data_IF_488073514109
#
_entry.id   IF_488073514109
#
_cell.length_a   1.000
_cell.length_b   1.000
_cell.length_c   1.000
_cell.angle_alpha   90.00
_cell.angle_beta   90.00
_cell.angle_gamma   90.00
#
_symmetry.space_group_name_H-M   'P 1'
#
loop_
_entity.id
_entity.type
_entity.pdbx_description
1 polymer ?
#
# COMPACT_ATOMS: atom_id res chain seq x y z
N UNK A 1 11.97 15.49 -23.38
CA UNK A 1 11.15 16.34 -22.32
C UNK A 1 11.21 17.74 -22.70
N UNK A 2 10.26 18.09 -22.68
CA UNK A 2 8.90 18.90 -22.95
C UNK A 2 8.88 19.83 -21.41
N UNK A 3 9.46 21.38 -21.31
CA UNK A 3 8.47 22.11 -20.80
C UNK A 3 7.34 22.54 -21.14
N UNK A 4 6.40 23.06 -20.12
CA UNK A 4 4.57 23.58 -20.17
C UNK A 4 4.46 24.37 -18.90
N UNK A 5 4.24 25.58 -19.22
CA UNK A 5 3.23 26.14 -17.85
C UNK A 5 2.04 25.62 -17.60
N UNK A 6 1.58 26.02 -16.58
CA UNK A 6 0.20 25.91 -15.64
C UNK A 6 -0.69 26.32 -16.58
N UNK A 7 -0.33 27.88 -17.06
CA UNK A 7 -1.17 28.50 -18.19
C UNK A 7 -1.83 27.48 -19.23
N UNK A 8 -0.48 27.24 -19.69
CA UNK A 8 -0.55 25.98 -21.36
C UNK A 8 -1.38 25.10 -20.93
N UNK A 9 -1.23 24.34 -19.76
CA UNK A 9 -1.81 22.91 -19.43
C UNK A 9 -3.45 23.06 -19.28
N UNK A 10 -3.49 24.12 -18.50
CA UNK A 10 -5.16 24.68 -18.38
C UNK A 10 -5.97 24.68 -19.19
N UNK A 11 -5.51 25.73 -20.70
CA UNK A 11 -6.21 25.79 -22.03
C UNK A 11 -6.75 24.01 -22.60
N UNK A 12 -5.81 23.19 -22.87
CA UNK A 12 -5.65 22.19 -23.33
C UNK A 12 -5.11 21.00 -22.89
N UNK A 13 -5.74 20.38 -21.30
CA UNK A 13 -4.92 19.44 -20.90
C UNK A 13 -4.98 17.76 -21.40
N UNK A 14 -5.83 18.06 -22.32
CA UNK A 14 -5.80 16.34 -22.86
C UNK A 14 -4.97 16.51 -23.71
N UNK A 15 -4.60 17.72 -24.25
CA UNK A 15 -3.47 17.13 -25.55
C UNK A 15 -2.08 16.63 -24.87
N UNK A 16 -1.94 17.44 -23.75
CA UNK A 16 -0.38 17.31 -23.02
C UNK A 16 -0.84 15.89 -22.11
N UNK A 17 -1.66 15.16 -21.96
CA UNK A 17 -2.44 13.60 -21.33
C UNK A 17 -2.07 13.01 -22.53
N UNK A 18 -2.12 13.18 -23.75
CA UNK A 18 -2.38 12.41 -25.17
C UNK A 18 -0.27 12.27 -25.51
N UNK A 19 -0.02 13.24 -25.52
CA UNK A 19 1.76 13.15 -25.38
C UNK A 19 2.42 12.31 -24.64
N UNK A 20 1.74 12.41 -22.79
CA UNK A 20 1.98 11.69 -21.98
C UNK A 20 2.17 10.33 -22.48
N UNK A 21 0.78 9.83 -22.84
CA UNK A 21 0.24 8.66 -23.25
C UNK A 21 1.64 8.04 -24.69
N UNK A 22 1.87 9.08 -25.37
CA UNK A 22 2.77 8.66 -26.70
C UNK A 22 4.19 8.68 -26.14
N UNK A 23 4.54 8.39 -24.98
CA UNK A 23 5.50 8.13 -24.04
C UNK A 23 6.52 9.41 -23.92
N UNK A 24 5.64 10.50 -24.18
CA UNK A 24 6.77 11.72 -23.68
C UNK A 24 6.76 12.22 -22.27
N UNK A 25 7.63 12.71 -21.81
CA UNK A 25 7.62 13.20 -20.09
C UNK A 25 7.98 14.89 -20.68
N UNK A 26 7.07 15.21 -19.58
CA UNK A 26 6.31 16.97 -19.29
C UNK A 26 6.81 17.64 -18.07
N UNK A 27 7.42 18.73 -18.48
CA UNK A 27 7.92 19.25 -17.05
C UNK A 27 7.27 20.80 -16.90
N UNK A 28 6.32 20.17 -15.68
CA UNK A 28 5.44 21.52 -15.23
C UNK A 28 6.43 22.25 -15.12
N UNK A 29 6.37 24.08 -15.29
CA UNK A 29 7.04 25.13 -14.81
C UNK A 29 6.03 26.08 -14.38
N UNK A 30 6.80 26.58 -12.96
CA UNK A 30 5.29 27.51 -12.66
C UNK A 30 7.22 28.88 -12.66
N UNK A 31 6.72 30.50 -13.11
CA UNK A 31 7.41 31.26 -12.68
C UNK A 31 8.84 31.24 -13.01
N UNK A 32 9.04 30.08 -14.04
CA UNK A 32 10.70 29.43 -14.63
C UNK A 32 11.03 28.69 -13.84
N UNK A 33 10.43 28.23 -12.53
CA UNK A 33 11.28 27.15 -12.01
C UNK A 33 10.14 25.68 -12.10
N UNK A 34 10.58 24.93 -11.67
CA UNK A 34 10.48 23.49 -12.61
C UNK A 34 9.43 22.74 -10.95
N UNK A 35 8.55 22.60 -11.08
CA UNK A 35 7.72 21.71 -9.81
C UNK A 35 7.21 20.52 -9.94
N UNK A 36 6.99 20.08 -11.31
CA UNK A 36 6.59 19.02 -11.30
C UNK A 36 7.07 17.61 -12.82
N UNK A 37 6.85 16.84 -12.80
CA UNK A 37 7.12 16.47 -13.99
C UNK A 37 5.79 15.15 -13.70
N UNK A 38 5.70 15.16 -15.31
CA UNK A 38 4.53 13.98 -15.73
C UNK A 38 5.35 12.95 -16.90
N UNK A 39 5.10 11.91 -16.90
CA UNK A 39 5.73 10.73 -17.12
C UNK A 39 4.57 9.56 -17.58
N UNK A 40 5.17 8.91 -18.32
CA UNK A 40 4.16 7.87 -19.08
C UNK A 40 4.16 7.06 -18.15
N UNK A 41 3.08 6.07 -17.60
CA UNK A 41 3.45 5.34 -16.92
C UNK A 41 3.58 3.84 -17.31
N UNK A 42 4.63 3.30 -17.55
CA UNK A 42 5.24 2.06 -17.70
C UNK A 42 4.69 1.18 -17.05
N UNK A 43 3.82 0.25 -18.02
CA UNK A 43 3.59 -1.06 -17.03
C UNK A 43 4.91 -1.82 -16.72
N UNK A 44 4.82 -1.99 -14.94
CA UNK A 44 5.55 -3.45 -14.82
C UNK A 44 4.77 -4.19 -15.00
N UNK A 45 5.54 -5.05 -16.39
CA UNK A 45 5.05 -6.93 -16.60
C UNK A 45 6.11 -7.29 -15.43
N UNK A 46 6.80 -6.79 -14.47
CA UNK A 46 7.38 -7.62 -13.54
C UNK A 46 6.53 -8.87 -13.24
N UNK A 47 6.42 -10.44 -13.91
CA UNK A 47 6.30 -10.93 -12.99
C UNK A 47 6.26 -11.18 -11.39
N UNK A 48 5.57 -11.48 -10.83
CA UNK A 48 5.52 -11.26 -9.28
C UNK A 48 6.19 -12.86 -9.00
N UNK A 49 7.49 -12.84 -8.02
CA UNK A 49 8.11 -13.94 -8.14
C UNK A 49 7.69 -14.83 -7.02
N UNK A 50 7.07 -16.12 -7.95
CA UNK A 50 7.09 -17.20 -7.20
C UNK A 50 7.96 -18.20 -6.65
N UNK A 51 7.37 -18.75 -5.92
CA UNK A 51 8.56 -19.69 -5.23
C UNK A 51 9.28 -19.20 -4.08
N UNK A 52 8.73 -17.44 -3.40
CA UNK A 52 9.78 -17.03 -2.50
C UNK A 52 10.13 -18.33 -1.01
N UNK A 53 9.30 -19.45 -0.93
CA UNK A 53 9.72 -19.99 0.37
C UNK A 53 9.95 -21.49 0.01
N UNK A 54 10.83 -21.31 -1.81
CA UNK A 54 10.99 -22.54 -1.96
C UNK A 54 11.95 -23.73 -1.00
N UNK A 55 11.80 -24.49 -0.94
CA UNK A 55 12.76 -25.48 0.14
C UNK A 55 12.62 -25.24 1.88
N UNK A 56 11.71 -24.49 1.91
CA UNK A 56 11.63 -23.71 3.33
C UNK A 56 10.28 -24.70 3.88
N UNK A 57 9.43 -25.00 3.04
CA UNK A 57 8.13 -25.58 3.23
C UNK A 57 8.12 -26.92 2.23
N UNK A 58 7.80 -28.02 2.77
CA UNK A 58 8.04 -29.48 2.54
C UNK A 58 6.79 -30.28 2.74
N UNK A 59 5.59 -30.35 1.71
CA UNK A 59 4.63 -30.71 1.47
C UNK A 59 4.56 -32.17 2.03
N UNK A 60 3.41 -32.60 3.36
CA UNK A 60 3.32 -33.80 3.40
C UNK A 60 2.97 -34.78 3.06
N UNK A 61 3.31 -35.98 3.11
CA UNK A 61 2.56 -36.67 1.82
C UNK A 61 1.15 -36.83 1.81
N UNK A 62 0.42 -36.60 2.87
CA UNK A 62 -0.92 -36.87 3.52
C UNK A 62 -1.29 -35.17 3.87
N UNK A 63 -0.96 -34.09 2.80
CA UNK A 63 -1.95 -33.01 3.25
C UNK A 63 -2.80 -32.44 3.56
N UNK A 64 -4.00 -33.56 3.08
CA UNK A 64 -5.54 -33.59 3.34
C UNK A 64 -5.41 -34.28 4.61
N UNK A 65 -4.72 -34.67 5.77
CA UNK A 65 -4.73 -35.61 6.58
C UNK A 65 -5.63 -34.61 7.76
N UNK A 66 -6.61 -35.16 8.51
CA UNK A 66 -6.68 -34.26 9.74
C UNK A 66 -5.52 -33.49 10.58
N UNK A 67 -5.80 -32.12 11.07
CA UNK A 67 -4.35 -31.73 11.44
C UNK A 67 -5.07 -32.42 12.82
N UNK A 68 -3.59 -32.74 14.04
CA UNK A 68 -3.70 -33.53 14.60
C UNK A 68 -4.25 -32.78 15.72
N UNK A 69 -4.87 -33.26 16.98
CA UNK A 69 -6.37 -33.01 17.71
C UNK A 69 -5.69 -32.18 18.83
N UNK A 70 -4.72 -31.74 18.89
CA UNK A 70 -4.22 -30.74 19.61
C UNK A 70 -4.96 -29.13 19.27
N UNK A 71 -5.04 -29.31 17.46
CA UNK A 71 -5.51 -27.73 16.46
C UNK A 71 -6.78 -27.69 16.41
N UNK A 72 -7.49 -28.34 17.03
CA UNK A 72 -9.11 -28.48 16.89
C UNK A 72 -9.72 -26.98 17.46
N UNK A 73 -9.69 -26.52 18.41
CA UNK A 73 -10.07 -25.25 18.89
C UNK A 73 -9.35 -24.02 17.98
N UNK A 74 -10.05 -23.77 17.09
CA UNK A 74 -9.73 -22.71 15.92
C UNK A 74 -9.43 -21.40 16.97
N UNK A 75 -10.40 -21.54 17.58
CA UNK A 75 -10.44 -19.92 18.63
C UNK A 75 -8.98 -20.29 19.49
N UNK A 76 -8.53 -21.20 20.18
CA UNK A 76 -7.04 -21.13 20.61
C UNK A 76 -6.30 -20.86 19.50
N UNK A 77 -6.17 -21.32 18.77
CA UNK A 77 -5.22 -21.12 17.87
C UNK A 77 -5.36 -19.52 17.05
N UNK A 78 -6.45 -18.51 17.02
CA UNK A 78 -6.52 -17.22 16.68
C UNK A 78 -6.43 -16.30 17.96
N UNK A 79 -6.48 -17.25 19.24
CA UNK A 79 -6.11 -16.19 20.51
C UNK A 79 -4.49 -16.31 20.44
N UNK A 80 -3.78 -17.08 20.26
CA UNK A 80 -2.43 -17.75 20.08
C UNK A 80 -1.72 -16.59 19.46
N UNK A 81 -2.42 -16.92 17.85
CA UNK A 81 -1.78 -15.98 16.83
C UNK A 81 -1.94 -14.32 17.50
N UNK A 82 -3.30 -13.76 17.65
CA UNK A 82 -3.71 -12.70 18.25
C UNK A 82 -2.24 -12.02 18.93
N UNK A 83 -2.16 -13.22 20.47
CA UNK A 83 -1.58 -12.30 21.16
C UNK A 83 -0.29 -12.39 21.09
N UNK A 84 0.55 -13.49 20.10
CA UNK A 84 1.60 -13.27 19.56
C UNK A 84 1.90 -12.20 18.82
N UNK A 85 1.07 -11.62 18.08
CA UNK A 85 1.05 -10.74 16.86
C UNK A 85 0.73 -8.95 17.72
N UNK A 86 -0.03 -9.11 19.35
CA UNK A 86 -0.35 -8.10 19.58
C UNK A 86 -0.04 -8.49 21.33
N UNK A 87 1.24 -7.89 21.79
CA UNK A 87 1.28 -8.44 23.06
C UNK A 87 0.02 -7.67 24.43
N UNK A 88 -0.09 -6.76 23.95
CA UNK A 88 -1.00 -5.94 24.64
C UNK A 88 -2.91 -6.39 23.53
N UNK A 89 -3.92 -6.76 24.21
CA UNK A 89 -5.25 -6.65 24.36
C UNK A 89 -5.38 -5.63 23.61
N UNK A 90 -5.76 -5.50 22.12
CA UNK A 90 -6.77 -4.31 21.63
C UNK A 90 -7.72 -4.03 22.71
N UNK A 91 -7.50 -3.15 22.62
CA UNK A 91 -8.56 -1.83 23.57
C UNK A 91 -8.92 -0.60 22.11
N UNK A 92 -10.45 -1.10 21.78
CA UNK A 92 -10.31 -0.23 20.75
C UNK A 92 -10.48 1.65 21.37
N UNK A 93 -9.63 2.15 20.77
CA UNK A 93 -10.34 4.02 21.41
C UNK A 93 -11.26 4.29 21.76
N UNK A 94 -12.30 4.43 22.51
CA UNK A 94 -13.55 4.89 22.76
C UNK A 94 -13.87 5.93 22.46
N UNK A 95 -13.32 6.72 21.80
CA UNK A 95 -13.12 8.07 21.11
C UNK A 95 -13.30 7.59 19.93
N UNK A 96 -12.86 6.84 19.42
CA UNK A 96 -12.58 6.18 17.54
C UNK A 96 -13.82 5.04 17.40
N UNK A 97 -14.78 5.32 18.15
CA UNK A 97 -16.10 4.46 17.81
C UNK A 97 -16.49 4.49 16.54
N UNK A 98 -16.86 4.05 15.42
CA UNK A 98 -17.56 4.58 14.42
C UNK A 98 -19.24 5.44 14.20
N UNK A 99 -19.58 4.77 15.58
CA UNK A 99 -20.91 5.61 15.68
C UNK A 99 -20.37 6.93 16.63
N UNK A 100 -19.26 7.17 17.06
CA UNK A 100 -19.31 8.73 17.27
C UNK A 100 -18.86 9.92 16.29
N UNK A 101 -18.98 9.07 14.59
CA UNK A 101 -18.96 9.88 13.55
C UNK A 101 -20.22 9.84 13.12
N UNK A 102 -20.40 11.05 12.09
CA UNK A 102 -21.45 11.22 10.85
C UNK A 102 -21.61 10.59 9.71
N UNK A 103 -20.02 10.29 9.24
CA UNK A 103 -20.08 8.83 8.67
C UNK A 103 -19.25 8.60 8.52
N UNK A 104 -18.43 7.01 7.66
CA UNK A 104 -17.47 6.30 7.68
C UNK A 104 -16.27 7.11 7.30
N UNK A 105 -16.67 8.20 6.17
CA UNK A 105 -15.66 8.79 5.97
C UNK A 105 -14.50 9.38 6.61
N UNK A 106 -15.78 10.38 7.51
CA UNK A 106 -15.23 11.13 8.63
C UNK A 106 -14.19 10.11 10.07
N UNK A 107 -14.76 9.24 10.08
CA UNK A 107 -14.46 8.06 10.73
C UNK A 107 -13.05 7.57 10.39
N UNK A 108 -13.11 7.30 9.19
CA UNK A 108 -11.70 6.72 8.98
C UNK A 108 -10.63 7.53 8.70
N UNK A 109 -10.85 8.80 8.76
CA UNK A 109 -10.06 9.99 8.76
C UNK A 109 -9.14 10.17 10.15
N UNK A 110 -10.18 9.94 11.07
CA UNK A 110 -9.25 9.83 12.28
C UNK A 110 -8.95 8.97 12.82
N UNK A 111 -9.37 8.13 12.44
CA UNK A 111 -8.46 6.38 12.89
C UNK A 111 -6.87 6.77 12.06
N UNK A 112 -6.74 7.20 10.81
CA UNK A 112 -5.75 7.33 9.89
C UNK A 112 -5.24 8.69 10.69
N UNK A 113 -4.98 9.44 11.09
CA UNK A 113 -5.03 10.95 11.60
C UNK A 113 -4.48 10.30 12.99
N UNK A 114 -4.98 9.60 13.61
CA UNK A 114 -4.68 8.81 15.15
C UNK A 114 -3.48 8.40 15.34
N UNK A 115 -3.40 6.77 14.29
CA UNK A 115 -2.55 5.58 14.00
C UNK A 115 -1.33 6.15 13.80
N UNK A 116 -1.33 6.71 12.24
CA UNK A 116 -0.67 6.76 11.28
C UNK A 116 -0.28 8.22 10.82
N UNK A 117 -0.43 9.45 11.76
CA UNK A 117 0.02 10.52 11.17
C UNK A 117 1.25 11.04 11.29
N UNK A 118 1.80 9.94 12.71
CA UNK A 118 2.88 10.23 13.46
C UNK A 118 4.47 9.06 12.63
N UNK A 119 4.11 8.26 11.31
CA UNK A 119 4.85 7.54 10.67
C UNK A 119 5.08 8.49 9.25
N UNK A 120 5.98 9.06 10.09
CA UNK A 120 7.48 9.66 8.68
C UNK A 120 7.08 8.58 7.50
N UNK A 121 7.01 9.19 6.37
CA UNK A 121 6.52 8.34 5.15
C UNK A 121 8.00 7.94 4.65
N UNK A 122 9.30 8.14 5.43
CA UNK A 122 10.68 7.77 5.10
C UNK A 122 11.12 6.32 6.67
N UNK A 123 10.12 5.84 7.34
CA UNK A 123 10.21 5.03 8.82
C UNK A 123 9.84 3.61 8.00
N UNK A 124 9.46 3.20 7.26
CA UNK A 124 8.86 1.61 6.61
C UNK A 124 10.32 1.83 5.02
N UNK A 125 11.54 1.14 5.56
CA UNK A 125 12.31 1.58 4.04
C UNK A 125 11.72 0.13 4.05
N UNK A 126 11.00 0.03 2.62
CA UNK A 126 10.95 -1.44 2.33
C UNK A 126 12.10 -0.77 1.05
N UNK A 127 13.13 -1.88 1.51
CA UNK A 127 14.32 -2.21 0.85
C UNK A 127 14.02 -2.64 -0.34
N UNK A 128 14.55 -2.13 -1.99
CA UNK A 128 14.25 -2.86 -3.33
C UNK A 128 14.70 -4.12 -3.03
N UNK A 129 13.24 -5.35 -3.09
CA UNK A 129 13.89 -6.84 -3.34
C UNK A 129 14.98 -7.12 -4.53
N UNK A 130 16.18 -7.41 -3.72
CA UNK A 130 17.22 -7.27 -4.44
C UNK A 130 16.88 -8.89 -5.47
N UNK A 131 17.38 -8.27 -7.01
CA UNK A 131 17.20 -9.29 -8.07
C UNK A 131 18.15 -10.59 -7.76
N UNK A 132 17.45 -11.83 -7.48
CA UNK A 132 18.10 -13.06 -7.80
C UNK A 132 18.57 -13.40 -9.66
#
# INVERSE_FOLDING_TARGET
MVRVTIEEIQRDPLKYLRRVEGGETLVIVRSHEAIAEIRPITPSQQLRPYGLCTGEFVVPDDFDAPLPNEATDKQKLFELLDRELHPSPYKPDPELQPENFENEGQWLIAVFERYFSAIEPSEIPIQPRESI
#
